data_IF_742648811521
#
_entry.id   IF_742648811521
#
_cell.length_a   1.000
_cell.length_b   1.000
_cell.length_c   1.000
_cell.angle_alpha   90.00
_cell.angle_beta   90.00
_cell.angle_gamma   90.00
#
_symmetry.space_group_name_H-M   'P 1'
#
loop_
_entity.id
_entity.type
_entity.pdbx_description
1 polymer ?
#
# COMPACT_ATOMS: atom_id res chain seq x y z
N UNK A 1 -1.97 44.17 -22.03
CA UNK A 1 -1.83 43.56 -20.95
C UNK A 1 -2.83 41.86 -20.85
N UNK A 2 -2.11 41.69 -21.35
CA UNK A 2 -2.54 39.91 -21.40
C UNK A 2 -1.58 38.99 -21.28
N UNK A 3 -1.34 38.12 -19.85
CA UNK A 3 -0.33 37.23 -19.38
C UNK A 3 -1.19 36.08 -18.33
N UNK A 4 -2.59 36.57 -17.67
CA UNK A 4 -3.20 35.92 -16.49
C UNK A 4 -4.01 34.71 -16.83
N UNK A 5 -3.95 34.85 -18.22
CA UNK A 5 -4.94 33.58 -18.77
C UNK A 5 -4.36 32.28 -18.94
N UNK A 6 -3.13 31.79 -19.29
CA UNK A 6 -2.25 30.87 -19.76
C UNK A 6 -2.11 30.22 -18.70
N UNK A 7 -1.32 30.67 -17.31
CA UNK A 7 -0.90 30.44 -16.10
C UNK A 7 -2.30 29.56 -15.46
N UNK A 8 -3.50 30.04 -15.54
CA UNK A 8 -4.92 30.03 -15.00
C UNK A 8 -5.23 28.29 -15.76
N UNK A 9 -4.85 28.31 -17.56
CA UNK A 9 -5.09 26.87 -17.61
C UNK A 9 -4.26 26.10 -17.61
N UNK A 10 -2.84 26.31 -17.10
CA UNK A 10 -2.00 25.30 -16.58
C UNK A 10 -2.34 24.92 -15.05
N UNK A 11 -2.55 25.69 -14.32
CA UNK A 11 -3.02 25.38 -12.76
C UNK A 11 -3.79 24.58 -12.85
N UNK A 12 -5.17 24.27 -13.22
CA UNK A 12 -6.10 23.64 -13.40
C UNK A 12 -5.85 22.55 -13.70
N UNK A 13 -5.43 22.67 -14.67
CA UNK A 13 -4.73 20.86 -15.67
C UNK A 13 -3.88 20.42 -14.52
N UNK A 14 -2.72 21.22 -14.22
CA UNK A 14 -1.87 20.56 -13.07
C UNK A 14 -3.20 19.87 -11.96
N UNK A 15 -3.54 20.53 -11.39
CA UNK A 15 -4.61 20.36 -10.21
C UNK A 15 -5.53 19.22 -10.76
N UNK A 16 -6.03 18.91 -12.12
CA UNK A 16 -6.93 18.07 -12.36
C UNK A 16 -5.98 16.92 -12.34
N UNK A 17 -4.65 16.96 -12.95
CA UNK A 17 -3.59 15.24 -12.97
C UNK A 17 -3.50 15.04 -11.56
N UNK A 18 -3.38 15.83 -10.59
CA UNK A 18 -3.30 15.36 -8.74
C UNK A 18 -4.25 15.17 -8.75
N UNK A 19 -5.23 15.53 -8.91
CA UNK A 19 -6.68 15.39 -8.61
C UNK A 19 -6.72 13.72 -9.06
N UNK A 20 -6.48 13.26 -9.88
CA UNK A 20 -6.85 12.10 -10.73
C UNK A 20 -5.72 10.95 -10.51
N UNK A 21 -4.47 11.79 -10.08
CA UNK A 21 -3.64 11.07 -9.17
C UNK A 21 -4.11 10.25 -8.17
N UNK A 22 -4.04 11.43 -7.22
CA UNK A 22 -4.72 11.03 -5.62
C UNK A 22 -5.80 10.50 -5.61
N UNK A 23 -6.77 10.49 -6.61
CA UNK A 23 -8.21 9.48 -6.48
C UNK A 23 -7.26 7.94 -7.19
N UNK A 24 -6.60 8.06 -7.73
CA UNK A 24 -5.99 6.33 -8.00
C UNK A 24 -5.47 5.43 -7.26
N UNK A 25 -4.52 6.82 -6.24
CA UNK A 25 -3.85 6.23 -4.85
C UNK A 25 -4.83 6.16 -3.98
N UNK A 26 -5.57 6.92 -3.74
CA UNK A 26 -6.52 6.29 -2.46
C UNK A 26 -7.78 5.64 -2.78
N UNK A 27 -8.15 4.83 -4.59
CA UNK A 27 -8.74 3.47 -4.80
C UNK A 27 -7.82 2.43 -4.45
N UNK A 28 -6.48 2.05 -5.02
CA UNK A 28 -5.37 1.48 -4.40
C UNK A 28 -5.46 1.73 -3.01
N UNK A 29 -4.56 2.50 -2.47
CA UNK A 29 -4.94 1.95 -0.80
C UNK A 29 -6.46 1.37 -0.29
N UNK A 30 -7.35 2.15 -0.69
CA UNK A 30 -9.05 1.47 -0.16
C UNK A 30 -8.91 -0.24 -0.19
N UNK A 31 -8.31 -0.75 -1.81
CA UNK A 31 -8.51 -1.66 -2.04
C UNK A 31 -7.61 -2.40 -1.32
N UNK A 32 -5.97 -1.99 -1.33
CA UNK A 32 -5.19 -2.73 -1.10
C UNK A 32 -4.83 -2.14 0.75
N UNK A 33 -5.23 -1.54 1.52
CA UNK A 33 -5.68 -1.18 2.38
C UNK A 33 -6.93 -2.36 3.30
N UNK A 34 -7.93 -2.94 2.34
CA UNK A 34 -9.04 -2.95 3.15
C UNK A 34 -8.85 -4.75 3.85
N UNK A 35 -7.08 -5.32 4.24
CA UNK A 35 -7.12 -5.82 5.30
C UNK A 35 -5.97 -5.21 6.60
N UNK A 36 -6.54 -3.77 6.60
CA UNK A 36 -6.19 -3.67 8.55
C UNK A 36 -7.10 -3.37 9.13
N UNK A 37 -8.52 -3.94 9.12
CA UNK A 37 -9.42 -3.69 10.05
C UNK A 37 -8.77 -4.97 10.74
N UNK A 38 -8.21 -4.51 12.07
CA UNK A 38 -8.27 -5.69 13.51
C UNK A 38 -8.68 -4.19 14.32
N UNK A 39 -9.89 -4.00 14.56
CA UNK A 39 -10.69 -3.21 15.68
C UNK A 39 -10.29 -4.43 16.97
N UNK A 40 -9.85 -3.97 17.92
CA UNK A 40 -9.51 -4.09 19.09
C UNK A 40 -9.57 -6.00 19.45
N UNK A 41 -8.80 -6.45 20.26
CA UNK A 41 -8.71 -7.61 21.37
C UNK A 41 -7.46 -8.28 21.30
N UNK A 42 -7.07 -8.74 22.69
CA UNK A 42 -6.19 -8.28 23.64
C UNK A 42 -4.88 -8.87 23.97
N UNK A 43 -3.80 -8.75 24.39
CA UNK A 43 -2.59 -9.15 24.54
C UNK A 43 -2.84 -10.89 24.45
N UNK A 44 -1.67 -11.18 23.79
CA UNK A 44 -1.01 -12.32 23.39
C UNK A 44 -0.54 -12.63 22.16
N UNK A 45 -1.02 -12.27 21.31
CA UNK A 45 -0.08 -13.21 19.67
C UNK A 45 0.99 -11.82 19.60
N UNK A 46 1.85 -12.76 19.30
CA UNK A 46 3.41 -11.97 18.99
C UNK A 46 3.10 -11.51 17.82
N UNK A 47 3.96 -10.59 17.28
CA UNK A 47 4.09 -9.94 15.71
C UNK A 47 4.06 -11.21 14.36
N UNK A 48 2.80 -11.27 13.83
CA UNK A 48 2.19 -12.19 12.66
C UNK A 48 3.34 -12.56 11.84
N UNK A 49 3.84 -14.15 12.60
CA UNK A 49 5.14 -14.73 11.89
C UNK A 49 4.69 -14.59 10.28
N UNK A 50 3.58 -14.66 9.61
CA UNK A 50 3.77 -14.23 8.21
C UNK A 50 3.97 -12.76 8.11
N UNK A 51 3.35 -11.85 9.15
CA UNK A 51 4.30 -9.94 8.57
C UNK A 51 5.76 -10.42 8.60
N UNK A 52 6.17 -11.08 9.33
CA UNK A 52 8.05 -10.97 9.27
C UNK A 52 8.08 -11.87 8.24
N UNK A 53 7.31 -13.02 7.98
CA UNK A 53 7.76 -13.79 6.59
C UNK A 53 7.81 -13.02 5.45
N UNK A 54 6.98 -11.68 4.94
CA UNK A 54 6.65 -11.18 4.40
C UNK A 54 7.81 -10.13 3.88
N UNK A 55 8.23 -9.43 5.16
CA UNK A 55 9.16 -8.43 5.16
C UNK A 55 10.34 -9.07 4.96
N UNK A 56 10.95 -10.07 5.20
CA UNK A 56 11.92 -11.04 4.68
C UNK A 56 12.23 -11.15 3.44
N UNK A 57 10.91 -11.72 2.65
CA UNK A 57 10.91 -11.96 1.36
C UNK A 57 10.80 -10.33 0.67
N UNK A 58 10.47 -9.64 0.70
CA UNK A 58 10.34 -7.87 0.33
C UNK A 58 11.98 -7.69 0.72
N UNK A 59 12.60 -8.15 1.51
CA UNK A 59 14.11 -7.84 1.50
C UNK A 59 15.63 -8.48 0.64
N UNK A 60 14.54 -9.46 -0.19
CA UNK A 60 15.12 -10.76 -0.51
C UNK A 60 16.12 -11.50 -0.07
N UNK A 61 16.20 -11.26 1.43
CA UNK A 61 16.39 -12.87 2.31
C UNK A 61 16.18 -13.91 2.37
N UNK A 62 14.94 -14.36 1.98
CA UNK A 62 14.44 -15.27 1.91
C UNK A 62 14.03 -15.81 -0.02
N UNK A 63 14.20 -16.76 -0.31
CA UNK A 63 13.79 -17.31 -1.75
C UNK A 63 12.21 -17.64 -1.90
N UNK A 64 11.67 -17.67 -2.89
CA UNK A 64 10.60 -17.51 -3.01
C UNK A 64 10.45 -19.46 -2.92
N UNK A 65 10.56 -20.40 -2.61
CA UNK A 65 10.60 -21.70 -1.76
C UNK A 65 10.95 -21.80 -0.45
N UNK A 66 11.55 -20.95 -0.22
CA UNK A 66 11.91 -20.68 1.53
C UNK A 66 10.30 -20.73 1.65
N UNK A 67 9.81 -19.04 1.09
CA UNK A 67 8.81 -18.10 1.41
C UNK A 67 7.26 -19.40 1.58
N UNK A 68 6.63 -20.30 0.21
CA UNK A 68 6.06 -20.98 0.51
C UNK A 68 6.23 -21.94 1.28
N UNK A 69 6.96 -22.74 2.04
CA UNK A 69 7.71 -23.91 2.97
C UNK A 69 7.00 -22.97 4.18
N UNK A 70 7.59 -21.71 4.57
CA UNK A 70 7.18 -21.20 5.60
C UNK A 70 5.70 -20.53 5.91
N UNK A 71 5.14 -20.30 4.92
CA UNK A 71 4.04 -19.90 4.56
C UNK A 71 3.13 -20.99 5.17
N UNK A 72 3.27 -22.35 4.37
CA UNK A 72 2.45 -23.84 4.91
C UNK A 72 2.55 -23.91 5.85
N UNK A 73 3.73 -23.63 7.05
CA UNK A 73 4.10 -24.21 8.13
C UNK A 73 3.37 -23.12 9.07
N UNK A 74 3.31 -22.30 9.42
CA UNK A 74 2.61 -20.64 9.76
C UNK A 74 0.52 -20.98 8.93
N UNK A 75 0.34 -21.69 8.45
CA UNK A 75 -0.83 -21.84 7.84
C UNK A 75 -1.33 -23.45 8.59
N UNK A 76 -0.81 -24.36 8.56
CA UNK A 76 -0.82 -25.56 9.06
C UNK A 76 -0.98 -25.44 10.73
#
# INVERSE_FOLDING_TARGET
MMGFGMGFGLLLMILFWVGLVALAVWVVKALFTGDKQSPTLPAGQAPNAREILDQRYARGEITHEQYDLMKRDIAG
#
